data_IF_617059701224
#
_entry.id   IF_617059701224
#
_cell.length_a   1.000
_cell.length_b   1.000
_cell.length_c   1.000
_cell.angle_alpha   90.00
_cell.angle_beta   90.00
_cell.angle_gamma   90.00
#
_symmetry.space_group_name_H-M   'P 1'
#
loop_
_entity.id
_entity.type
_entity.pdbx_description
1 polymer ?
#
# COMPACT_ATOMS: atom_id res chain seq x y z
N UNK A 1 60.77 38.71 -40.20
CA UNK A 1 59.69 38.91 -40.86
C UNK A 1 58.99 37.80 -39.81
N UNK A 2 58.83 37.37 -38.91
CA UNK A 2 57.97 36.27 -38.21
C UNK A 2 56.46 35.97 -37.95
N UNK A 3 56.15 35.42 -38.23
CA UNK A 3 54.43 35.43 -38.21
C UNK A 3 54.27 34.20 -37.73
N UNK A 4 53.61 34.34 -36.53
CA UNK A 4 53.22 33.52 -35.69
C UNK A 4 51.43 32.60 -36.23
N UNK A 5 51.71 31.69 -35.95
CA UNK A 5 50.00 30.87 -35.70
C UNK A 5 49.65 30.86 -34.57
N UNK A 6 48.18 31.28 -34.74
CA UNK A 6 46.92 31.55 -33.66
C UNK A 6 46.53 30.25 -33.44
N UNK A 7 46.50 29.47 -32.24
CA UNK A 7 46.31 28.59 -31.56
C UNK A 7 44.37 28.77 -31.61
N UNK A 8 43.65 27.94 -32.32
CA UNK A 8 41.92 27.74 -31.88
C UNK A 8 42.11 26.72 -30.73
N UNK A 9 42.04 27.03 -29.06
CA UNK A 9 41.05 26.60 -28.26
C UNK A 9 39.81 26.08 -28.48
N UNK A 10 39.60 24.52 -29.27
CA UNK A 10 38.14 24.88 -29.04
C UNK A 10 38.05 23.89 -27.79
N UNK A 11 37.11 24.41 -27.23
CA UNK A 11 36.11 24.22 -25.66
C UNK A 11 35.10 22.90 -25.92
N UNK A 12 35.28 21.99 -25.40
CA UNK A 12 33.77 20.91 -25.66
C UNK A 12 33.17 21.05 -24.46
N UNK A 13 32.03 21.43 -24.84
CA UNK A 13 30.37 21.56 -24.09
C UNK A 13 29.63 20.30 -23.46
N UNK A 14 30.38 20.06 -22.22
CA UNK A 14 29.93 19.13 -21.56
C UNK A 14 28.40 19.66 -21.44
N UNK A 15 27.58 18.60 -22.34
CA UNK A 15 26.52 18.59 -21.82
C UNK A 15 26.11 17.94 -20.64
N UNK A 16 25.59 18.48 -19.51
CA UNK A 16 25.27 17.57 -18.31
C UNK A 16 23.72 16.95 -18.56
N UNK A 17 23.76 15.95 -18.89
CA UNK A 17 22.21 15.02 -18.83
C UNK A 17 22.19 14.91 -17.87
N UNK A 18 21.17 15.50 -16.83
CA UNK A 18 20.00 15.24 -15.97
C UNK A 18 19.55 13.92 -16.03
N UNK A 19 19.82 13.20 -15.15
CA UNK A 19 19.23 11.75 -15.07
C UNK A 19 17.80 12.53 -15.10
N UNK A 20 16.79 12.04 -15.81
CA UNK A 20 15.40 11.83 -15.68
C UNK A 20 15.21 11.34 -14.81
N UNK A 21 14.44 11.15 -13.43
CA UNK A 21 14.17 10.89 -12.30
C UNK A 21 12.46 9.87 -12.75
N UNK A 22 13.01 8.41 -13.33
CA UNK A 22 11.74 7.66 -13.76
C UNK A 22 11.18 7.40 -12.56
N UNK A 23 9.70 7.92 -12.43
CA UNK A 23 8.79 8.17 -11.32
C UNK A 23 8.36 6.88 -11.60
N UNK A 24 9.12 5.98 -10.53
CA UNK A 24 8.87 4.20 -10.26
C UNK A 24 7.28 4.39 -9.84
N UNK A 25 6.13 4.59 -10.89
CA UNK A 25 4.78 4.57 -11.40
C UNK A 25 3.79 2.89 -10.62
N UNK A 26 5.01 1.95 -10.23
CA UNK A 26 5.04 0.36 -10.45
C UNK A 26 5.23 0.02 -8.88
N UNK A 27 5.76 0.75 -8.19
CA UNK A 27 6.03 0.31 -6.60
C UNK A 27 4.93 0.48 -5.44
N UNK A 28 3.38 1.35 -5.83
CA UNK A 28 2.76 1.94 -4.97
C UNK A 28 2.39 1.16 -4.06
N UNK A 29 2.28 1.02 -2.64
CA UNK A 29 2.03 0.25 -1.97
C UNK A 29 0.38 0.63 -1.67
N UNK A 30 -0.51 -0.75 -1.17
CA UNK A 30 -2.28 -0.51 -0.83
C UNK A 30 -2.06 -1.36 0.17
N UNK A 31 -3.05 -0.58 1.30
CA UNK A 31 -3.96 -0.97 1.93
C UNK A 31 -4.82 -2.14 1.80
N UNK A 32 -4.82 -3.60 2.46
CA UNK A 32 -6.14 -4.20 2.44
C UNK A 32 -6.81 -4.11 3.52
N UNK A 33 -7.69 -3.52 3.63
CA UNK A 33 -8.34 -3.45 4.73
C UNK A 33 -9.92 -4.36 4.34
N UNK A 34 -10.17 -4.59 2.94
CA UNK A 34 -11.56 -5.23 2.90
C UNK A 34 -11.30 -5.68 1.77
N UNK A 35 -12.50 -6.29 0.32
CA UNK A 35 -12.54 -6.39 -0.76
C UNK A 35 -12.18 -4.68 -1.35
N UNK A 36 -11.54 -4.56 -2.83
CA UNK A 36 -11.40 -3.50 -3.47
C UNK A 36 -12.31 -4.16 -4.79
N UNK A 37 -13.65 -4.11 -4.50
CA UNK A 37 -14.10 -4.29 -5.57
C UNK A 37 -14.72 -3.25 -7.07
N UNK A 38 -14.51 -3.02 -7.84
CA UNK A 38 -14.28 -2.21 -8.89
C UNK A 38 -15.57 -1.82 -9.26
N UNK A 39 -16.18 -1.27 -8.48
CA UNK A 39 -18.21 -0.93 -8.65
C UNK A 39 -17.67 -0.45 -10.54
N UNK A 40 -18.58 -1.37 -11.36
CA UNK A 40 -18.60 -0.62 -13.31
C UNK A 40 -19.80 0.64 -12.44
N UNK A 41 -19.71 1.57 -12.73
CA UNK A 41 -20.34 2.58 -12.63
C UNK A 41 -21.93 2.13 -13.89
N UNK A 42 -22.12 1.45 -13.73
CA UNK A 42 -23.73 0.83 -14.45
C UNK A 42 -24.72 1.47 -13.75
N UNK A 43 -25.77 2.36 -14.64
CA UNK A 43 -27.09 2.35 -14.58
C UNK A 43 -27.73 1.18 -15.03
N UNK A 44 -28.07 0.06 -14.19
CA UNK A 44 -28.84 -0.48 -14.65
C UNK A 44 -29.49 -1.33 -13.32
N UNK A 45 -30.76 -1.32 -12.85
CA UNK A 45 -31.41 -1.71 -11.76
C UNK A 45 -31.50 -3.52 -12.17
N UNK A 46 -30.89 -4.12 -12.16
CA UNK A 46 -31.20 -5.99 -11.78
C UNK A 46 -29.58 -6.47 -12.03
N UNK A 47 -29.03 -6.22 -10.63
CA UNK A 47 -28.05 -7.65 -10.41
C UNK A 47 -27.74 -7.47 -9.12
N UNK A 48 -28.39 -8.20 -7.96
CA UNK A 48 -27.75 -8.80 -6.99
C UNK A 48 -26.30 -9.67 -7.62
N UNK A 49 -25.40 -8.76 -8.05
CA UNK A 49 -23.70 -9.12 -8.17
C UNK A 49 -23.50 -9.28 -6.82
N UNK A 50 -23.59 -10.67 -5.92
CA UNK A 50 -22.95 -11.14 -5.19
C UNK A 50 -21.41 -10.91 -5.48
N UNK A 51 -20.67 -10.16 -5.10
CA UNK A 51 -19.24 -9.35 -5.26
C UNK A 51 -18.41 -10.49 -4.87
N UNK A 52 -18.29 -11.64 -5.59
CA UNK A 52 -16.95 -12.40 -5.10
C UNK A 52 -15.94 -12.08 -6.08
N UNK A 53 -14.84 -12.69 -5.63
CA UNK A 53 -13.41 -12.80 -6.26
C UNK A 53 -13.69 -14.05 -7.21
N UNK A 54 -12.91 -13.44 -8.62
CA UNK A 54 -13.09 -14.63 -9.55
C UNK A 54 -12.45 -15.96 -9.27
N UNK A 55 -12.73 -17.20 -8.98
CA UNK A 55 -12.10 -18.59 -8.70
C UNK A 55 -10.69 -18.58 -8.97
N UNK A 56 -9.88 -18.13 -10.20
CA UNK A 56 -8.54 -17.75 -10.15
C UNK A 56 -8.40 -16.64 -9.84
N UNK A 57 -6.83 -16.68 -9.39
CA UNK A 57 -6.20 -15.68 -8.48
C UNK A 57 -4.95 -16.32 -7.92
N UNK A 58 -3.89 -15.19 -7.42
CA UNK A 58 -3.20 -15.60 -6.55
C UNK A 58 -3.08 -15.51 -5.10
N UNK A 59 -3.19 -16.48 -4.38
CA UNK A 59 -3.22 -16.37 -2.97
C UNK A 59 -1.84 -16.25 -2.50
N UNK A 60 -1.32 -15.30 -1.61
CA UNK A 60 -0.25 -14.93 -0.79
C UNK A 60 -0.26 -14.17 0.18
N UNK A 61 1.10 -14.21 1.55
CA UNK A 61 1.45 -13.96 2.51
C UNK A 61 1.59 -12.32 1.95
N UNK A 62 0.67 -11.50 2.42
CA UNK A 62 1.53 -10.16 2.33
C UNK A 62 2.56 -9.26 2.88
N UNK A 63 2.60 -8.28 2.48
CA UNK A 63 3.77 -7.64 2.54
C UNK A 63 3.98 -7.20 4.01
N UNK A 64 3.17 -6.44 4.80
CA UNK A 64 3.26 -6.24 5.99
C UNK A 64 1.73 -6.47 6.59
N UNK A 65 1.97 -6.68 7.94
CA UNK A 65 0.99 -6.16 8.64
C UNK A 65 0.73 -4.91 9.51
N UNK A 66 -0.22 -3.74 8.97
CA UNK A 66 -0.85 -2.71 9.50
C UNK A 66 -1.65 -2.66 10.66
N UNK A 67 -1.23 -1.57 11.42
CA UNK A 67 -1.40 -0.79 12.94
C UNK A 67 -2.40 0.89 12.04
N UNK A 68 -3.20 1.12 12.32
CA UNK A 68 -3.60 2.53 12.45
C UNK A 68 -3.38 2.34 13.89
N UNK A 69 -2.63 3.55 14.17
CA UNK A 69 -2.32 4.33 15.60
C UNK A 69 -2.62 5.80 15.24
N UNK A 70 -2.97 6.72 17.00
CA UNK A 70 -3.59 7.55 16.92
C UNK A 70 -2.60 8.34 18.31
N UNK A 71 -2.14 9.21 17.97
CA UNK A 71 -1.81 10.55 18.97
C UNK A 71 -2.87 11.29 19.26
N UNK A 72 -3.21 11.20 20.29
CA UNK A 72 -4.23 11.87 20.93
C UNK A 72 -3.53 13.11 22.12
N UNK A 73 -4.13 14.22 22.12
CA UNK A 73 -3.26 15.15 23.21
C UNK A 73 -4.47 15.79 23.54
N UNK A 74 -4.59 15.96 24.93
CA UNK A 74 -5.95 17.13 25.74
C UNK A 74 -5.12 18.36 26.64
N UNK A 75 -3.75 18.75 26.13
CA UNK A 75 -3.57 19.84 26.74
C UNK A 75 -4.25 20.97 26.39
N UNK A 76 -4.77 21.75 27.51
CA UNK A 76 -5.49 23.04 27.30
C UNK A 76 -4.89 24.23 26.19
N UNK A 77 -4.35 24.32 26.23
CA UNK A 77 -3.31 25.24 25.44
C UNK A 77 -2.95 24.74 23.82
N UNK A 78 -3.50 24.55 23.04
CA UNK A 78 -4.02 24.45 21.66
C UNK A 78 -2.68 24.11 20.97
N UNK A 79 -1.62 25.24 21.30
CA UNK A 79 0.15 25.43 20.96
C UNK A 79 0.39 23.98 21.33
N UNK A 80 0.69 24.22 22.77
CA UNK A 80 0.70 23.58 23.28
C UNK A 80 0.70 22.01 22.85
N UNK A 81 -0.34 21.87 22.93
CA UNK A 81 -0.92 20.13 22.75
C UNK A 81 -0.55 19.96 21.02
N UNK A 82 -0.66 20.82 20.38
CA UNK A 82 0.09 20.44 18.97
C UNK A 82 1.55 20.24 18.84
N UNK A 83 2.08 20.90 19.50
CA UNK A 83 3.63 20.79 19.88
C UNK A 83 4.00 19.45 20.76
N UNK A 84 3.13 18.90 21.85
CA UNK A 84 2.74 17.87 22.13
C UNK A 84 3.48 16.71 21.21
N UNK A 85 1.88 16.67 20.54
CA UNK A 85 1.81 15.92 19.24
C UNK A 85 2.78 15.52 18.63
N UNK A 86 2.91 16.46 17.80
CA UNK A 86 4.08 16.43 17.33
C UNK A 86 5.53 15.86 17.34
N UNK A 87 5.70 16.12 18.61
CA UNK A 87 7.14 15.99 19.16
C UNK A 87 7.36 14.45 19.95
N UNK A 88 6.05 13.82 20.11
CA UNK A 88 5.52 12.59 20.13
C UNK A 88 5.35 11.62 18.89
N UNK A 89 5.09 12.30 17.84
CA UNK A 89 5.13 11.63 16.27
C UNK A 89 6.54 11.62 15.88
N UNK A 90 7.24 13.01 16.31
CA UNK A 90 8.74 12.57 16.36
C UNK A 90 10.02 11.30 16.79
N UNK A 91 9.10 11.29 18.33
CA UNK A 91 9.70 10.26 18.75
C UNK A 91 9.90 8.91 18.11
N UNK A 92 8.17 8.83 18.16
CA UNK A 92 8.08 7.30 16.88
C UNK A 92 9.22 7.07 16.20
N UNK A 93 8.99 8.01 14.83
CA UNK A 93 10.18 7.68 14.29
C UNK A 93 11.33 7.70 14.52
N UNK A 94 11.84 7.89 15.78
CA UNK A 94 13.45 8.00 15.69
C UNK A 94 13.48 6.55 16.42
N UNK A 95 12.18 6.43 17.18
CA UNK A 95 12.44 4.90 17.98
C UNK A 95 12.27 3.71 16.63
N UNK A 96 11.33 3.81 15.44
CA UNK A 96 11.15 3.17 14.64
C UNK A 96 12.15 2.65 13.64
N UNK A 97 13.02 4.46 13.80
CA UNK A 97 14.50 3.91 12.67
C UNK A 97 15.50 3.33 13.64
N UNK A 98 15.95 3.11 15.22
CA UNK A 98 16.18 2.54 16.03
C UNK A 98 16.48 0.69 16.03
N UNK A 99 14.88 0.93 16.12
CA UNK A 99 14.16 -0.78 16.59
C UNK A 99 14.48 -1.82 15.48
N UNK A 100 14.33 -1.31 14.14
CA UNK A 100 14.16 -1.94 12.86
C UNK A 100 13.22 -2.74 12.89
N UNK A 101 12.40 -3.19 11.54
CA UNK A 101 11.43 -4.19 11.28
C UNK A 101 9.94 -3.35 12.08
N UNK A 102 10.38 -2.37 12.40
CA UNK A 102 8.85 -1.20 11.89
C UNK A 102 8.92 -0.35 11.21
N UNK A 103 7.88 0.18 10.24
CA UNK A 103 7.90 0.95 9.84
C UNK A 103 6.52 2.04 9.86
N UNK A 104 7.14 3.15 9.99
CA UNK A 104 6.04 4.44 9.92
C UNK A 104 5.85 5.06 8.64
N UNK A 105 4.08 4.61 8.34
CA UNK A 105 3.81 5.28 7.31
C UNK A 105 1.99 6.57 7.46
N UNK A 106 2.37 6.99 6.38
CA UNK A 106 0.45 7.87 6.20
C UNK A 106 -0.15 7.27 4.97
N UNK A 107 -1.59 7.73 4.87
CA UNK A 107 -2.13 7.43 3.81
C UNK A 107 -3.31 6.63 3.86
N UNK A 108 -4.50 6.69 3.57
CA UNK A 108 -5.43 5.39 3.42
C UNK A 108 -5.76 4.55 2.18
N UNK A 109 -4.90 5.08 1.42
CA UNK A 109 -5.83 4.22 0.13
C UNK A 109 -4.14 3.73 -0.58
N UNK A 110 -3.59 4.68 -0.77
CA UNK A 110 -2.11 4.85 -1.27
C UNK A 110 -1.10 5.34 -0.23
N UNK A 111 -0.19 4.58 0.14
CA UNK A 111 0.73 4.54 1.68
C UNK A 111 2.32 5.36 1.29
N UNK A 112 2.50 6.14 1.81
CA UNK A 112 3.41 7.53 2.01
C UNK A 112 4.68 6.77 3.10
N UNK A 113 5.89 6.91 3.54
CA UNK A 113 6.74 6.65 4.59
C UNK A 113 6.24 7.70 4.87
N UNK A 114 6.57 7.97 6.65
CA UNK A 114 6.15 8.91 7.49
C UNK A 114 7.66 9.20 7.90
N UNK A 115 7.93 10.13 7.98
CA UNK A 115 9.60 10.73 8.23
C UNK A 115 9.66 11.75 8.36
N UNK A 116 10.95 12.13 9.47
CA UNK A 116 11.08 13.46 10.18
C UNK A 116 10.55 14.89 9.05
N UNK A 117 10.90 14.47 7.59
CA UNK A 117 11.04 15.44 6.89
C UNK A 117 9.23 15.99 6.54
N UNK A 118 8.26 15.13 6.77
CA UNK A 118 6.85 15.37 6.17
C UNK A 118 5.97 14.66 8.00
N UNK A 119 6.35 14.17 8.63
CA UNK A 119 5.36 14.20 10.13
C UNK A 119 4.77 15.31 10.55
N UNK A 120 5.35 16.73 10.34
CA UNK A 120 4.09 17.78 10.63
C UNK A 120 3.27 18.28 9.61
N UNK A 121 3.18 17.22 8.42
CA UNK A 121 1.93 17.35 7.48
C UNK A 121 1.15 16.56 7.77
N UNK A 122 0.85 15.66 9.06
CA UNK A 122 -0.28 14.66 9.48
C UNK A 122 -1.32 15.69 9.56
N UNK A 123 -2.13 15.42 9.09
CA UNK A 123 -4.10 16.11 9.54
C UNK A 123 -4.29 16.35 11.23
N UNK A 124 -4.42 17.30 11.55
CA UNK A 124 -4.87 17.35 13.20
C UNK A 124 -6.93 16.97 12.93
N UNK A 125 -7.16 16.01 13.37
CA UNK A 125 -7.88 15.88 13.87
C UNK A 125 -8.92 16.67 14.67
N UNK A 126 -9.96 17.04 15.42
CA UNK A 126 -10.81 17.48 16.23
C UNK A 126 -11.23 16.23 16.74
N UNK A 127 -11.66 16.13 18.23
CA UNK A 127 -12.70 15.14 18.66
C UNK A 127 -13.77 15.69 18.83
N UNK A 128 -14.98 14.83 18.23
CA UNK A 128 -16.18 15.19 18.20
C UNK A 128 -16.95 15.47 19.52
N UNK A 129 -16.23 15.17 20.66
CA UNK A 129 -17.51 14.78 22.13
C UNK A 129 -16.26 16.21 22.50
N UNK A 130 -15.19 16.45 22.47
CA UNK A 130 -13.88 17.32 23.44
C UNK A 130 -13.58 18.46 22.48
N UNK A 131 -13.70 19.56 22.70
CA UNK A 131 -12.73 21.14 21.86
C UNK A 131 -11.73 21.31 22.21
N UNK A 132 -11.02 20.34 23.54
CA UNK A 132 -9.94 20.55 23.98
C UNK A 132 -9.17 19.09 23.67
N UNK A 133 -9.32 18.40 22.79
CA UNK A 133 -8.89 17.10 22.41
C UNK A 133 -8.31 17.40 21.08
N UNK A 134 -6.89 16.99 20.41
CA UNK A 134 -6.44 16.81 18.96
C UNK A 134 -6.21 15.58 19.09
N UNK A 135 -6.05 15.10 17.47
CA UNK A 135 -5.33 13.84 17.09
C UNK A 135 -4.67 14.13 16.36
N UNK A 136 -3.86 13.47 15.83
CA UNK A 136 -3.14 12.49 14.53
C UNK A 136 -3.36 10.80 14.47
N UNK A 137 -2.99 10.94 13.04
CA UNK A 137 -3.14 9.12 13.31
C UNK A 137 -2.46 9.11 11.36
N UNK A 138 -1.62 7.94 11.96
CA UNK A 138 -0.86 7.13 11.16
C UNK A 138 -0.41 5.59 11.11
N UNK A 139 0.01 5.21 10.24
CA UNK A 139 -0.08 3.55 9.81
C UNK A 139 1.45 3.04 10.93
N UNK A 140 1.45 2.67 11.48
CA UNK A 140 2.46 0.94 12.27
C UNK A 140 2.71 -0.16 11.29
N UNK A 141 3.65 -0.08 10.68
CA UNK A 141 3.87 -1.63 9.62
C UNK A 141 4.98 -2.69 10.57
N UNK A 142 4.76 -3.57 10.21
CA UNK A 142 5.72 -4.38 10.39
C UNK A 142 5.96 -5.63 9.24
N UNK A 143 6.90 -5.92 8.64
CA UNK A 143 7.26 -6.52 7.86
C UNK A 143 6.35 -8.44 7.97
N UNK A 144 5.59 -8.83 7.01
CA UNK A 144 5.68 -10.22 7.52
C UNK A 144 6.75 -11.63 6.61
N UNK A 145 7.00 -11.93 7.56
CA UNK A 145 8.52 -12.73 7.44
C UNK A 145 7.53 -14.21 7.14
N UNK A 146 7.87 -15.26 6.41
CA UNK A 146 7.86 -16.41 6.31
C UNK A 146 7.31 -17.16 7.52
N UNK A 147 6.51 -18.10 8.35
CA UNK A 147 5.97 -17.86 9.26
C UNK A 147 5.62 -17.47 10.61
N UNK A 148 5.65 -15.71 10.27
CA UNK A 148 5.13 -15.23 11.01
C UNK A 148 3.55 -14.90 11.09
N UNK A 149 3.01 -15.35 12.26
CA UNK A 149 1.63 -15.53 12.52
C UNK A 149 0.99 -13.82 12.27
N UNK A 150 -0.55 -13.87 12.78
CA UNK A 150 -0.88 -12.42 12.87
C UNK A 150 -0.91 -11.85 14.12
N UNK A 151 -0.66 -12.73 15.33
CA UNK A 151 -0.33 -12.72 16.65
C UNK A 151 0.88 -11.99 16.90
N UNK A 152 1.86 -13.06 16.57
CA UNK A 152 3.42 -12.54 16.66
C UNK A 152 3.57 -10.70 15.80
N UNK A 153 2.86 -10.24 14.69
CA UNK A 153 2.85 -9.11 13.78
C UNK A 153 2.67 -8.08 14.81
N UNK A 154 0.85 -8.56 15.61
CA UNK A 154 0.36 -7.39 16.79
C UNK A 154 1.08 -7.33 17.66
N UNK A 155 1.86 -8.15 18.50
CA UNK A 155 2.72 -8.16 19.61
C UNK A 155 3.60 -7.77 19.69
N UNK A 156 3.92 -7.21 17.96
CA UNK A 156 5.62 -6.65 17.99
C UNK A 156 4.78 -4.75 17.65
N UNK A 157 3.99 -4.98 16.72
CA UNK A 157 3.37 -3.05 17.16
C UNK A 157 3.02 -2.81 18.24
N UNK A 158 2.53 -3.28 19.10
CA UNK A 158 2.17 -3.33 20.88
C UNK A 158 3.38 -2.66 21.45
N UNK A 159 4.61 -3.47 21.47
CA UNK A 159 5.50 -3.29 22.36
C UNK A 159 6.70 -2.37 21.63
N UNK A 160 5.85 -2.12 20.17
CA UNK A 160 6.49 -0.83 19.45
C UNK A 160 5.35 0.78 20.19
N UNK A 161 4.52 0.30 19.99
CA UNK A 161 3.44 1.50 21.00
C UNK A 161 3.82 1.74 22.19
N UNK A 162 3.79 1.63 22.94
CA UNK A 162 4.57 0.86 24.17
C UNK A 162 5.44 1.72 24.74
N UNK A 163 6.49 1.46 23.88
CA UNK A 163 7.69 1.73 23.78
C UNK A 163 8.12 3.53 23.39
N UNK A 164 7.16 3.94 22.48
CA UNK A 164 7.05 5.23 22.39
C UNK A 164 6.91 6.18 23.63
N UNK A 165 7.99 6.93 23.86
CA UNK A 165 8.03 8.09 25.72
C UNK A 165 6.93 9.00 25.02
N UNK A 166 6.27 9.09 26.51
CA UNK A 166 5.18 10.00 25.89
C UNK A 166 5.61 11.36 26.11
N UNK A 167 5.03 12.06 26.03
CA UNK A 167 5.22 13.64 25.72
C UNK A 167 4.06 14.72 25.99
N UNK A 168 4.87 15.30 27.70
CA UNK A 168 3.42 15.69 28.35
C UNK A 168 2.27 15.02 28.93
N UNK A 169 0.42 15.56 27.73
CA UNK A 169 -0.03 14.76 27.77
C UNK A 169 -0.56 14.37 26.86
N UNK A 170 0.35 14.29 25.79
CA UNK A 170 0.15 13.60 24.49
C UNK A 170 -0.01 11.79 24.99
N UNK A 171 -0.78 10.97 24.55
CA UNK A 171 -0.40 9.41 24.39
C UNK A 171 -0.65 8.73 23.08
N UNK A 172 -0.19 7.59 22.64
CA UNK A 172 -0.35 6.93 21.47
C UNK A 172 -1.05 5.69 21.66
N UNK A 173 -2.17 5.71 20.90
CA UNK A 173 -2.99 4.35 21.26
C UNK A 173 -2.83 3.44 19.96
N UNK A 174 -3.83 2.53 20.04
CA UNK A 174 -3.91 1.76 18.50
C UNK A 174 -5.68 2.00 18.22
N UNK A 175 -5.56 2.44 17.46
CA UNK A 175 -7.29 2.99 16.44
C UNK A 175 -7.62 1.57 15.19
N UNK A 176 -8.58 1.19 15.26
CA UNK A 176 -9.29 -0.03 14.31
C UNK A 176 -8.29 -1.05 14.67
N UNK A 177 -8.73 -2.56 13.42
CA UNK A 177 -8.42 -3.68 13.45
C UNK A 177 -6.77 -3.56 12.60
N UNK A 178 -5.95 -4.83 13.01
CA UNK A 178 -4.96 -5.19 12.04
C UNK A 178 -5.27 -5.18 10.44
N UNK A 179 -4.59 -4.31 9.47
CA UNK A 179 -5.45 -5.02 8.29
C UNK A 179 -3.74 -5.31 7.94
N UNK A 180 -3.59 -5.50 6.20
CA UNK A 180 -2.34 -6.06 5.58
C UNK A 180 -2.00 -4.84 4.64
N UNK A 181 -0.99 -4.90 3.89
CA UNK A 181 -0.65 -4.60 2.63
C UNK A 181 0.70 -5.23 1.92
N UNK A 182 0.15 -4.79 0.78
CA UNK A 182 1.28 -5.68 -0.58
C UNK A 182 1.64 -4.06 -1.25
N UNK A 183 2.92 -4.69 -1.08
CA UNK A 183 3.76 -2.88 -2.21
C UNK A 183 3.81 -3.71 -3.96
N UNK A 184 3.08 -2.80 -4.42
CA UNK A 184 3.35 -2.86 -5.97
C UNK A 184 2.76 -4.33 -6.51
N UNK A 185 0.82 -4.44 -6.13
CA UNK A 185 0.39 -5.20 -6.42
C UNK A 185 0.21 -6.11 -8.18
N UNK A 186 0.64 -4.74 -8.90
CA UNK A 186 0.57 -4.79 -10.88
C UNK A 186 1.64 -5.82 -10.74
N UNK A 187 2.44 -5.87 -10.13
CA UNK A 187 4.03 -7.03 -10.51
C UNK A 187 3.66 -8.45 -10.58
N UNK A 188 2.43 -8.80 -9.97
CA UNK A 188 1.92 -9.98 -9.78
C UNK A 188 1.24 -10.30 -11.14
N UNK A 189 0.56 -9.65 -11.95
CA UNK A 189 -0.57 -9.37 -13.11
C UNK A 189 0.11 -10.64 -13.31
N UNK A 190 1.25 -10.57 -14.22
CA UNK A 190 1.61 -12.00 -15.43
C UNK A 190 1.22 -12.97 -14.75
N UNK A 191 1.74 -13.43 -13.79
CA UNK A 191 1.30 -14.67 -12.89
C UNK A 191 -0.38 -14.87 -12.52
N UNK A 192 -1.03 -14.17 -12.74
CA UNK A 192 -2.82 -14.38 -12.44
C UNK A 192 -2.78 -14.25 -13.67
N UNK A 193 -2.34 -14.02 -14.65
CA UNK A 193 -2.81 -13.72 -16.04
C UNK A 193 -2.20 -15.52 -16.45
N UNK A 194 -1.36 -15.67 -16.35
CA UNK A 194 -0.44 -17.13 -16.33
C UNK A 194 -1.44 -18.23 -15.76
N UNK A 195 -2.45 -18.36 -14.82
CA UNK A 195 -3.08 -19.26 -14.05
C UNK A 195 -4.49 -18.93 -14.77
N UNK A 196 -5.11 -18.00 -14.95
CA UNK A 196 -6.16 -17.69 -15.78
C UNK A 196 -5.87 -18.57 -17.14
N UNK A 197 -4.94 -18.17 -17.96
CA UNK A 197 -4.82 -18.97 -19.19
C UNK A 197 -4.78 -20.51 -19.01
N UNK A 198 -3.67 -21.07 -18.24
CA UNK A 198 -3.98 -22.73 -17.98
C UNK A 198 -5.53 -22.82 -17.49
N UNK A 199 -6.24 -22.48 -16.68
CA UNK A 199 -7.50 -22.80 -16.23
C UNK A 199 -8.43 -22.67 -17.19
N UNK A 200 -8.18 -21.52 -18.48
CA UNK A 200 -9.33 -21.77 -19.77
C UNK A 200 -8.58 -22.52 -20.50
N UNK A 201 -7.48 -22.91 -20.92
CA UNK A 201 -6.85 -23.93 -21.85
C UNK A 201 -7.58 -25.77 -21.02
N UNK A 202 -7.43 -25.86 -19.39
CA UNK A 202 -8.21 -27.11 -19.22
C UNK A 202 -9.36 -27.41 -19.38
N UNK A 203 -10.18 -25.78 -19.58
CA UNK A 203 -11.72 -26.13 -19.77
C UNK A 203 -12.42 -26.28 -20.65
N UNK A 204 -11.16 -25.67 -21.71
CA UNK A 204 -11.36 -25.93 -23.32
C UNK A 204 -11.01 -27.75 -23.50
N UNK A 205 -10.19 -28.40 -23.19
CA UNK A 205 -10.07 -29.61 -22.68
C UNK A 205 -10.92 -30.73 -22.67
N UNK A 206 -11.59 -30.18 -21.38
CA UNK A 206 -12.65 -30.92 -21.11
C UNK A 206 -14.16 -30.62 -21.90
N UNK A 207 -14.19 -29.75 -22.47
CA UNK A 207 -15.61 -29.48 -23.29
C UNK A 207 -15.25 -30.20 -24.70
N UNK A 208 -14.09 -30.22 -25.17
CA UNK A 208 -13.72 -31.51 -26.09
C UNK A 208 -13.20 -30.11 -27.23
N UNK A 209 -12.84 -30.73 -28.63
CA UNK A 209 -12.38 -29.89 -29.52
C UNK A 209 -13.76 -28.93 -30.52
N UNK A 210 -14.89 -29.44 -30.12
CA UNK A 210 -15.29 -28.34 -30.93
C UNK A 210 -15.83 -26.96 -30.34
N UNK A 211 -14.64 -27.07 -29.00
CA UNK A 211 -15.05 -25.46 -28.62
C UNK A 211 -13.76 -24.94 -28.53
N UNK A 212 -13.97 -23.66 -27.74
CA UNK A 212 -12.71 -23.05 -27.20
C UNK A 212 -13.17 -21.71 -25.96
N UNK A 213 -12.57 -21.58 -25.20
CA UNK A 213 -12.66 -21.08 -23.91
C UNK A 213 -12.21 -19.59 -24.15
N UNK A 214 -12.86 -18.43 -24.38
CA UNK A 214 -12.15 -17.15 -24.33
C UNK A 214 -12.37 -16.30 -22.90
N UNK A 215 -11.44 -15.93 -22.18
CA UNK A 215 -11.06 -15.30 -21.20
C UNK A 215 -11.45 -13.43 -21.60
N UNK A 216 -12.02 -12.85 -21.08
CA UNK A 216 -12.54 -11.16 -21.30
C UNK A 216 -12.15 -10.53 -19.85
N UNK A 217 -11.42 -9.96 -20.17
CA UNK A 217 -11.19 -8.63 -18.71
C UNK A 217 -9.86 -8.46 -18.28
N UNK A 218 -9.09 -9.61 -19.22
CA UNK A 218 -7.23 -9.84 -18.46
C UNK A 218 -6.69 -8.60 -18.58
N UNK A 219 -7.02 -7.42 -18.95
CA UNK A 219 -6.91 -5.88 -19.18
C UNK A 219 -6.91 -5.17 -17.76
N UNK A 220 -7.89 -5.51 -17.15
CA UNK A 220 -8.15 -4.62 -15.74
C UNK A 220 -6.92 -4.88 -14.77
N UNK A 221 -7.06 -4.28 -14.11
CA UNK A 221 -6.00 -3.90 -13.42
C UNK A 221 -6.48 -4.83 -11.89
N UNK A 222 -4.95 -5.55 -11.10
CA UNK A 222 -4.94 -6.12 -10.09
C UNK A 222 -5.99 -5.63 -8.92
N UNK A 223 -7.05 -6.68 -8.63
CA UNK A 223 -7.54 -6.21 -7.75
C UNK A 223 -7.70 -7.19 -6.08
N UNK A 224 -8.08 -6.73 -5.35
CA UNK A 224 -7.35 -7.75 -4.18
C UNK A 224 -8.79 -7.93 -2.99
N UNK A 225 -8.53 -8.73 -2.30
CA UNK A 225 -9.30 -9.38 -1.09
C UNK A 225 -8.15 -9.80 -0.14
N UNK A 226 -9.31 -9.85 1.05
CA UNK A 226 -8.20 -10.27 2.27
C UNK A 226 -8.60 -12.00 2.43
N UNK A 227 -7.94 -12.75 2.41
CA UNK A 227 -8.03 -14.35 2.67
C UNK A 227 -7.39 -15.27 3.60
N UNK A 228 -6.88 -14.20 4.99
CA UNK A 228 -6.76 -15.16 5.90
C UNK A 228 -6.07 -13.82 6.83
N UNK A 229 -5.32 -13.78 7.73
CA UNK A 229 -5.30 -12.68 9.18
C UNK A 229 -3.79 -12.43 8.43
N UNK A 230 -2.82 -13.22 7.52
CA UNK A 230 -2.23 -12.43 7.33
C UNK A 230 -1.66 -12.88 5.31
N UNK A 231 -3.04 -13.41 5.32
CA UNK A 231 -2.97 -13.54 3.53
C UNK A 231 -3.93 -12.52 2.78
N UNK A 232 -3.45 -12.21 1.58
CA UNK A 232 -4.41 -11.58 0.57
C UNK A 232 -4.35 -12.49 -1.03
N UNK A 233 -5.66 -12.36 -1.76
CA UNK A 233 -5.52 -13.42 -2.92
C UNK A 233 -5.89 -12.05 -4.10
N UNK A 234 -5.35 -11.94 -4.58
CA UNK A 234 -4.57 -11.13 -5.84
C UNK A 234 -5.20 -11.49 -6.95
N UNK A 235 -6.13 -11.24 -7.68
CA UNK A 235 -6.70 -11.30 -8.82
C UNK A 235 -7.07 -10.30 -10.04
N UNK A 236 -7.08 -10.73 -11.41
CA UNK A 236 -7.42 -10.18 -12.73
C UNK A 236 -9.26 -10.18 -12.26
N UNK A 237 -10.32 -9.34 -12.42
CA UNK A 237 -11.49 -9.41 -12.68
C UNK A 237 -11.40 -9.79 -14.25
N UNK A 238 -11.91 -10.96 -14.18
CA UNK A 238 -12.49 -11.87 -15.50
C UNK A 238 -13.63 -12.50 -15.64
N UNK A 239 -14.18 -12.88 -16.69
CA UNK A 239 -15.02 -13.76 -18.12
C UNK A 239 -14.49 -14.45 -18.29
N UNK A 240 -15.09 -16.09 -18.21
CA UNK A 240 -14.80 -17.02 -19.78
C UNK A 240 -16.31 -16.87 -20.42
N UNK A 241 -15.84 -16.64 -21.68
CA UNK A 241 -16.96 -17.13 -22.75
C UNK A 241 -16.97 -18.33 -23.42
N UNK A 242 -17.36 -19.45 -23.74
CA UNK A 242 -17.10 -20.64 -24.15
C UNK A 242 -17.50 -20.08 -25.37
N UNK A 243 -16.90 -21.10 -26.83
CA UNK A 243 -17.49 -20.64 -27.94
C UNK A 243 -16.95 -21.53 -29.33
N UNK A 244 -17.43 -21.89 -30.45
CA UNK A 244 -17.03 -22.81 -31.27
C UNK A 244 -15.70 -22.67 -31.34
N UNK A 245 -15.20 -23.80 -31.48
CA UNK A 245 -13.86 -23.73 -32.29
C UNK A 245 -13.71 -23.53 -33.71
N UNK A 246 -12.91 -22.58 -34.45
CA UNK A 246 -13.05 -22.10 -35.75
C UNK A 246 -11.88 -23.66 -36.38
#
# INVERSE_FOLDING_TARGET
MRIFPLLRVALPLLALASPAAAQNIGESEIIVTGSRISRPNLGSEDAITVDRPPAIGLKRVADFAVQQVTIVGDTRDEKKRREEIFEMARKAIELAGKRGGIELATGQLVVEPLTLANYRNLEIAEDDDREDVEQVSFLVKTRLAAGMDAKAALERIEAFVEAVPAVGRAEMEKAGDLTLSVVGPDKFRAAIVDLVAADAKAMALRLGPAYAVQANGLDRPVEWTRASLTEVYLYVPYSYSVVPAR
#
